data_IF_349538673451
#
_entry.id   IF_349538673451
#
_cell.length_a   1.000
_cell.length_b   1.000
_cell.length_c   1.000
_cell.angle_alpha   90.00
_cell.angle_beta   90.00
_cell.angle_gamma   90.00
#
_symmetry.space_group_name_H-M   'P 1'
#
loop_
_entity.id
_entity.type
_entity.pdbx_description
1 polymer ?
#
# COMPACT_ATOMS: atom_id res chain seq x y z
N UNK A 1 31.40 55.38 39.83
CA UNK A 1 30.48 54.31 40.50
C UNK A 1 30.98 53.02 39.33
N UNK A 2 31.45 51.99 39.31
CA UNK A 2 31.31 51.38 38.62
C UNK A 2 30.90 50.14 38.92
N UNK A 3 29.68 49.85 37.55
CA UNK A 3 28.91 48.61 38.01
C UNK A 3 29.72 47.18 37.56
N UNK A 4 29.92 46.76 39.12
CA UNK A 4 30.80 45.02 39.18
C UNK A 4 29.74 44.03 38.23
N UNK A 5 30.37 44.03 36.90
CA UNK A 5 29.66 42.58 36.39
C UNK A 5 30.46 41.50 37.69
N UNK A 6 29.46 40.76 38.00
CA UNK A 6 29.91 39.04 38.49
C UNK A 6 29.93 38.37 37.58
N UNK A 7 31.40 38.04 37.02
CA UNK A 7 31.64 36.57 36.58
C UNK A 7 31.36 35.40 37.66
N UNK A 8 30.03 34.96 37.41
CA UNK A 8 30.02 33.62 37.61
C UNK A 8 30.87 32.75 37.33
N UNK A 9 31.82 31.98 37.79
CA UNK A 9 32.82 31.52 37.60
C UNK A 9 31.69 30.17 37.02
N UNK A 10 31.88 29.66 35.77
CA UNK A 10 31.30 28.09 35.23
C UNK A 10 32.31 27.00 35.96
N UNK A 11 32.17 26.11 36.59
CA UNK A 11 32.99 25.04 37.13
C UNK A 11 33.46 24.31 35.82
N UNK A 12 34.54 23.64 36.41
CA UNK A 12 35.31 22.61 35.07
C UNK A 12 33.99 21.84 34.69
N UNK A 13 33.84 22.12 33.91
CA UNK A 13 32.82 20.77 32.94
C UNK A 13 33.55 19.48 32.96
N UNK A 14 32.66 18.52 33.73
CA UNK A 14 33.67 17.23 33.96
C UNK A 14 33.31 16.45 33.01
N UNK A 15 34.05 15.69 32.25
CA UNK A 15 33.65 14.46 31.09
C UNK A 15 32.84 13.74 32.23
N UNK A 16 32.41 13.10 32.99
CA UNK A 16 31.52 11.98 33.85
C UNK A 16 30.05 12.46 33.51
N UNK A 17 29.93 13.55 32.77
CA UNK A 17 28.42 14.10 32.62
C UNK A 17 27.89 14.39 31.77
N UNK A 18 28.69 13.89 30.41
CA UNK A 18 28.05 13.71 28.94
C UNK A 18 27.42 13.21 28.69
N UNK A 19 26.18 13.36 28.05
CA UNK A 19 25.49 12.12 27.77
C UNK A 19 26.52 11.31 26.55
N UNK A 20 26.55 9.59 26.79
CA UNK A 20 27.01 8.56 26.46
C UNK A 20 27.58 8.88 24.85
N UNK A 21 28.78 8.55 24.26
CA UNK A 21 28.89 9.04 22.85
C UNK A 21 28.19 7.98 22.26
N UNK A 22 27.77 6.69 22.81
CA UNK A 22 27.17 5.46 22.07
C UNK A 22 25.30 6.69 21.83
N UNK A 23 24.77 7.00 22.57
CA UNK A 23 23.44 7.90 22.36
C UNK A 23 23.72 8.77 21.30
N UNK A 24 24.20 9.83 20.82
CA UNK A 24 24.77 9.95 19.60
C UNK A 24 24.83 9.74 18.43
N UNK A 25 25.77 8.72 18.56
CA UNK A 25 25.85 7.46 17.30
C UNK A 25 24.23 6.91 17.41
N UNK A 26 23.82 6.49 18.42
CA UNK A 26 22.51 5.44 18.25
C UNK A 26 21.22 6.34 17.24
N UNK A 27 21.10 7.92 17.46
CA UNK A 27 20.80 8.62 17.14
C UNK A 27 20.97 9.03 15.60
N UNK A 28 22.44 9.47 15.28
CA UNK A 28 22.67 9.54 13.84
C UNK A 28 22.36 8.62 13.10
N UNK A 29 22.17 7.20 13.83
CA UNK A 29 21.90 5.68 12.80
C UNK A 29 21.27 5.87 12.37
N UNK A 30 20.03 6.07 13.49
CA UNK A 30 18.58 5.79 13.24
C UNK A 30 17.98 6.63 12.14
N UNK A 31 18.46 8.40 12.73
CA UNK A 31 18.51 9.45 11.76
C UNK A 31 18.29 9.09 10.24
N UNK A 32 19.86 8.53 9.72
CA UNK A 32 20.19 7.94 8.84
C UNK A 32 19.47 6.52 8.09
N UNK A 33 19.09 5.89 9.26
CA UNK A 33 17.91 4.62 8.92
C UNK A 33 16.85 4.98 7.69
N UNK A 34 15.97 6.26 8.98
CA UNK A 34 15.01 6.73 8.63
C UNK A 34 14.77 7.41 7.25
N UNK A 35 16.34 8.28 6.72
CA UNK A 35 16.43 8.66 5.50
C UNK A 35 16.47 7.66 4.56
N UNK A 36 17.19 6.54 4.67
CA UNK A 36 17.04 5.58 3.43
C UNK A 36 15.76 5.03 3.24
N UNK A 37 15.03 4.72 4.15
CA UNK A 37 13.74 4.25 4.38
C UNK A 37 12.79 5.41 4.14
N UNK A 38 12.87 6.42 3.61
CA UNK A 38 12.12 7.67 2.80
C UNK A 38 12.76 7.08 1.30
N UNK A 39 13.89 7.12 1.68
CA UNK A 39 14.19 7.29 -0.33
C UNK A 39 13.87 6.21 -0.91
N UNK A 40 13.65 4.91 -0.28
CA UNK A 40 13.37 3.68 -0.74
C UNK A 40 11.79 3.82 -1.31
N UNK A 41 10.99 4.69 -0.12
CA UNK A 41 9.38 4.78 -0.29
C UNK A 41 9.21 5.55 -1.19
N UNK A 42 9.84 6.63 -1.50
CA UNK A 42 9.78 7.61 -2.62
C UNK A 42 10.13 7.09 -4.44
N UNK A 43 10.85 6.21 -4.51
CA UNK A 43 11.28 5.66 -5.40
C UNK A 43 10.40 4.40 -5.58
N UNK A 44 10.15 3.88 -4.37
CA UNK A 44 8.88 2.72 -4.80
C UNK A 44 7.63 3.53 -5.57
N UNK A 45 6.84 4.69 -4.96
CA UNK A 45 6.03 5.59 -5.38
C UNK A 45 6.11 5.88 -6.72
N UNK A 46 7.05 6.68 -6.80
CA UNK A 46 7.64 6.93 -8.28
C UNK A 46 7.17 5.90 -9.34
N UNK A 47 8.18 4.25 -8.76
CA UNK A 47 7.72 3.18 -10.03
C UNK A 47 5.89 2.75 -9.45
N UNK A 48 5.40 2.64 -9.07
CA UNK A 48 4.06 2.26 -8.81
C UNK A 48 3.35 3.64 -9.41
N UNK A 49 3.76 5.10 -9.28
CA UNK A 49 3.29 6.35 -10.50
C UNK A 49 2.91 5.54 -12.30
N UNK A 50 4.67 5.11 -11.98
CA UNK A 50 4.48 4.94 -13.40
C UNK A 50 4.10 4.12 -14.27
N UNK A 51 3.93 2.83 -13.41
CA UNK A 51 3.20 1.60 -13.59
C UNK A 51 1.95 1.72 -13.84
N UNK A 52 1.04 2.85 -13.42
CA UNK A 52 -0.48 3.50 -13.46
C UNK A 52 -0.50 3.80 -15.23
N UNK A 53 -2.09 3.70 -15.68
CA UNK A 53 -2.43 4.36 -16.94
C UNK A 53 -2.58 5.72 -16.52
N UNK A 54 -1.96 6.79 -17.35
CA UNK A 54 -1.86 8.22 -16.92
C UNK A 54 -3.00 8.91 -16.77
N UNK A 55 -4.20 8.59 -17.16
CA UNK A 55 -5.58 8.93 -16.70
C UNK A 55 -5.82 8.79 -15.48
N UNK A 56 -6.00 7.46 -14.89
CA UNK A 56 -5.89 6.51 -13.41
C UNK A 56 -5.27 7.53 -12.73
N UNK A 57 -4.20 7.38 -13.06
CA UNK A 57 -3.18 8.40 -11.69
C UNK A 57 -3.30 9.52 -11.47
N UNK A 58 -3.70 10.27 -12.32
CA UNK A 58 -4.14 12.04 -12.64
C UNK A 58 -5.27 11.63 -11.69
N UNK A 59 -6.46 10.59 -12.22
CA UNK A 59 -7.70 10.42 -10.92
C UNK A 59 -6.98 10.29 -9.81
N UNK A 60 -6.62 9.50 -9.67
CA UNK A 60 -6.12 8.89 -8.07
C UNK A 60 -5.57 9.91 -7.10
N UNK A 61 -4.63 10.81 -7.97
CA UNK A 61 -4.59 11.82 -6.87
C UNK A 61 -5.60 13.09 -6.71
N UNK A 62 -6.27 13.13 -7.93
CA UNK A 62 -7.86 14.24 -7.41
C UNK A 62 -8.35 13.78 -6.44
N UNK A 63 -8.76 12.42 -6.67
CA UNK A 63 -9.51 11.73 -5.93
C UNK A 63 -9.05 12.10 -4.18
N UNK A 64 -7.59 12.31 -3.75
CA UNK A 64 -7.13 12.42 -2.66
C UNK A 64 -6.76 13.59 -2.29
N UNK A 65 -6.97 14.59 -3.35
CA UNK A 65 -6.92 15.91 -2.82
C UNK A 65 -8.75 16.81 -2.46
N UNK A 66 -9.54 15.70 -3.74
CA UNK A 66 -10.67 16.08 -3.48
C UNK A 66 -11.65 15.41 -1.88
N UNK A 67 -11.28 15.02 -1.56
CA UNK A 67 -11.12 13.84 -0.26
C UNK A 67 -10.61 15.03 0.88
N UNK A 68 -9.30 15.43 0.82
CA UNK A 68 -8.84 16.25 1.82
C UNK A 68 -9.31 17.80 1.92
N UNK A 69 -10.22 18.29 0.40
CA UNK A 69 -10.70 20.04 0.08
C UNK A 69 -12.20 19.78 0.91
N UNK A 70 -12.93 18.95 0.87
CA UNK A 70 -14.10 18.44 0.83
C UNK A 70 -14.61 17.88 2.43
N UNK A 71 -13.60 17.34 2.91
CA UNK A 71 -13.49 16.20 4.59
C UNK A 71 -14.82 15.41 3.86
N UNK A 72 -14.35 13.78 2.67
CA UNK A 72 -15.14 13.35 2.70
C UNK A 72 -14.68 11.90 3.01
N UNK A 73 -15.83 11.49 4.19
CA UNK A 73 -15.22 10.18 4.77
C UNK A 73 -15.96 8.67 4.14
N UNK A 74 -15.90 7.76 3.91
CA UNK A 74 -16.12 6.28 3.44
C UNK A 74 -15.75 5.90 2.72
N UNK A 75 -14.43 7.02 2.33
CA UNK A 75 -13.46 6.56 1.39
C UNK A 75 -12.34 5.45 1.55
N UNK A 76 -12.40 4.29 1.30
CA UNK A 76 -11.38 3.36 1.81
C UNK A 76 -9.66 3.29 1.04
N UNK A 77 -10.46 3.68 -0.02
CA UNK A 77 -9.41 3.49 -0.76
C UNK A 77 -9.46 2.64 -2.00
N UNK A 78 -8.28 2.06 -3.10
CA UNK A 78 -7.33 1.12 -3.88
C UNK A 78 -7.74 -0.11 -3.65
N UNK A 79 -8.41 -0.88 -4.08
CA UNK A 79 -8.16 -2.40 -4.09
C UNK A 79 -6.60 -2.91 -3.94
N UNK A 80 -5.31 -2.56 -4.66
CA UNK A 80 -4.18 -2.27 -4.43
C UNK A 80 -3.63 -2.05 -3.34
N UNK A 81 -4.12 -1.01 -2.43
CA UNK A 81 -4.01 -0.96 -1.04
C UNK A 81 -4.58 -1.63 -0.09
N UNK A 82 -5.92 -2.37 -0.60
CA UNK A 82 -6.63 -3.63 0.23
C UNK A 82 -6.37 -4.58 -0.06
N UNK A 83 -5.14 -4.66 -0.24
CA UNK A 83 -4.67 -6.25 -0.40
C UNK A 83 -3.42 -6.73 0.10
N UNK A 84 -3.70 -8.29 0.36
CA UNK A 84 -2.46 -8.08 1.24
C UNK A 84 -2.59 -9.97 0.44
N UNK A 85 -1.54 -10.49 0.19
CA UNK A 85 -0.72 -11.84 -0.05
C UNK A 85 0.87 -11.96 -0.38
N UNK A 86 1.02 -13.84 -0.49
CA UNK A 86 2.66 -14.13 -0.89
C UNK A 86 2.63 -13.73 -1.86
N UNK A 87 4.18 -13.19 -2.00
CA UNK A 87 4.91 -12.97 -3.26
C UNK A 87 4.48 -13.69 -4.55
N UNK A 88 4.74 -14.77 -4.26
CA UNK A 88 4.50 -15.74 -5.65
C UNK A 88 3.12 -15.68 -6.07
N UNK A 89 2.10 -14.99 -5.46
CA UNK A 89 0.80 -14.75 -5.96
C UNK A 89 0.82 -13.64 -6.56
N UNK A 90 1.81 -12.75 -6.77
CA UNK A 90 1.69 -11.05 -7.01
C UNK A 90 1.31 -10.84 -8.90
N UNK A 91 1.74 -12.01 -9.37
CA UNK A 91 1.59 -11.65 -10.77
C UNK A 91 0.06 -12.38 -10.85
N UNK A 92 -0.46 -13.42 -10.80
CA UNK A 92 -1.72 -13.69 -10.75
C UNK A 92 -2.34 -12.51 -10.45
N UNK A 93 -2.23 -12.21 -9.42
CA UNK A 93 -3.71 -11.00 -8.82
C UNK A 93 -3.06 -9.86 -9.57
N UNK A 94 -1.89 -9.70 -10.09
CA UNK A 94 -2.30 -8.21 -10.98
C UNK A 94 -2.51 -8.08 -12.59
N UNK A 95 -2.01 -9.57 -12.57
CA UNK A 95 -2.94 -10.09 -13.93
C UNK A 95 -4.86 -9.94 -14.05
N UNK A 96 -5.04 -10.66 -12.86
CA UNK A 96 -6.54 -10.94 -12.83
C UNK A 96 -7.08 -9.92 -12.61
N UNK A 97 -6.29 -8.90 -11.63
CA UNK A 97 -7.59 -7.48 -11.45
C UNK A 97 -7.36 -6.48 -12.82
N UNK A 98 -5.98 -6.58 -13.04
CA UNK A 98 -5.68 -5.22 -13.91
C UNK A 98 -5.90 -4.35 -13.88
N UNK A 99 -6.82 -3.60 -14.79
CA UNK A 99 -7.15 -1.75 -14.40
C UNK A 99 -8.03 -2.07 -13.15
N UNK A 100 -8.71 -2.89 -12.18
CA UNK A 100 -9.39 -3.25 -10.90
C UNK A 100 -8.65 -2.90 -9.99
N UNK A 101 -7.11 -3.07 -10.18
CA UNK A 101 -6.35 -3.23 -8.64
C UNK A 101 -6.43 -1.47 -8.39
N UNK A 102 -6.87 -0.71 -9.61
CA UNK A 102 -7.04 0.61 -8.92
C UNK A 102 -8.57 1.43 -8.81
N UNK A 103 -8.90 0.16 -8.52
CA UNK A 103 -10.63 1.18 -8.52
C UNK A 103 -10.87 1.36 -7.48
N UNK A 104 -11.47 2.42 -6.61
CA UNK A 104 -11.60 2.47 -5.12
C UNK A 104 -12.69 2.41 -4.51
N UNK A 105 -12.24 1.75 -3.61
CA UNK A 105 -13.49 1.06 -2.67
C UNK A 105 -13.72 2.03 -1.71
N UNK A 106 -15.68 2.20 -1.98
CA UNK A 106 -16.21 3.67 -1.05
C UNK A 106 -17.33 2.63 0.02
N UNK A 107 -17.45 3.45 0.99
CA UNK A 107 -18.75 2.88 1.77
C UNK A 107 -20.15 3.01 0.86
N UNK A 108 -20.73 4.19 0.21
CA UNK A 108 -21.98 4.25 -0.93
C UNK A 108 -22.14 5.07 -2.01
N UNK A 109 -22.66 4.87 -3.11
CA UNK A 109 -22.83 5.25 -4.03
C UNK A 109 -22.79 6.54 -4.04
N UNK A 110 -23.31 7.12 -2.94
CA UNK A 110 -23.20 8.47 -2.56
C UNK A 110 -22.01 9.42 -2.68
N UNK A 111 -21.43 8.66 -2.07
CA UNK A 111 -19.82 8.99 -1.63
C UNK A 111 -19.05 9.03 -3.43
N UNK A 112 -19.29 8.00 -4.35
CA UNK A 112 -18.69 7.89 -5.21
C UNK A 112 -19.12 9.11 -6.35
N UNK A 113 -19.93 9.64 -6.22
CA UNK A 113 -21.33 10.57 -7.22
C UNK A 113 -20.71 11.69 -6.91
N UNK A 114 -20.53 12.29 -5.55
CA UNK A 114 -19.99 13.63 -4.91
C UNK A 114 -18.48 13.76 -5.77
N UNK A 115 -17.78 12.70 -5.59
CA UNK A 115 -16.24 12.94 -5.61
C UNK A 115 -16.10 12.41 -7.12
N UNK A 116 -17.06 12.15 -8.07
CA UNK A 116 -17.15 12.10 -9.70
C UNK A 116 -17.59 13.56 -10.18
N UNK A 117 -18.40 13.81 -9.54
CA UNK A 117 -18.81 15.44 -9.83
C UNK A 117 -17.72 16.45 -9.84
N UNK A 118 -16.95 16.29 -8.89
CA UNK A 118 -15.63 17.26 -8.64
C UNK A 118 -14.55 16.68 -9.69
N UNK A 119 -14.46 15.74 -10.01
CA UNK A 119 -13.40 15.45 -10.70
C UNK A 119 -13.83 15.36 -12.44
N UNK A 120 -15.20 15.46 -12.55
CA UNK A 120 -15.79 16.61 -13.99
C UNK A 120 -15.48 17.54 -13.96
N UNK A 121 -15.56 18.48 -12.81
CA UNK A 121 -15.76 20.25 -12.99
C UNK A 121 -14.30 20.17 -12.98
N UNK A 122 -13.19 20.06 -12.61
CA UNK A 122 -12.02 19.92 -12.12
C UNK A 122 -11.46 19.24 -13.57
N UNK A 123 -12.12 18.77 -14.30
CA UNK A 123 -11.29 17.54 -15.49
C UNK A 123 -10.07 16.57 -14.95
N UNK A 124 -10.15 16.15 -13.40
CA UNK A 124 -9.43 15.24 -12.45
C UNK A 124 -8.77 14.14 -12.66
N UNK A 125 -9.37 13.26 -14.02
CA UNK A 125 -8.96 12.17 -14.41
C UNK A 125 -9.59 11.57 -14.91
N UNK A 126 -9.97 9.80 -14.80
CA UNK A 126 -10.94 8.54 -14.62
C UNK A 126 -10.71 7.67 -13.31
N UNK A 127 -11.46 7.61 -12.37
CA UNK A 127 -11.74 6.65 -11.39
C UNK A 127 -12.75 5.94 -11.28
N UNK A 128 -12.50 4.48 -11.35
CA UNK A 128 -13.58 3.32 -11.16
C UNK A 128 -14.02 3.31 -9.79
N UNK A 129 -15.23 3.32 -9.05
CA UNK A 129 -15.50 3.29 -7.75
C UNK A 129 -16.37 2.09 -7.58
N UNK A 130 -16.16 1.10 -6.69
CA UNK A 130 -16.74 0.22 -5.79
C UNK A 130 -17.56 0.38 -4.45
N UNK A 131 -18.70 1.08 -4.71
CA UNK A 131 -19.40 1.49 -4.09
C UNK A 131 -20.63 0.17 -3.12
N UNK A 132 -20.07 -0.24 -1.53
CA UNK A 132 -20.41 -1.81 -0.81
C UNK A 132 -21.71 -1.59 -0.35
N UNK A 133 -22.27 -0.55 -1.04
CA UNK A 133 -24.06 -0.87 -0.36
C UNK A 133 -24.42 -1.29 -2.09
N UNK A 134 -23.79 -1.06 -2.83
CA UNK A 134 -24.35 -1.49 -4.57
C UNK A 134 -23.90 -2.93 -4.69
N UNK A 135 -22.68 -3.34 -4.74
CA UNK A 135 -21.99 -4.40 -5.30
C UNK A 135 -22.65 -5.50 -4.48
N UNK A 136 -23.00 -6.37 -5.61
CA UNK A 136 -23.78 -7.77 -5.38
C UNK A 136 -22.88 -8.88 -5.95
N UNK A 137 -22.72 -9.64 -5.26
CA UNK A 137 -21.82 -10.74 -5.53
C UNK A 137 -22.41 -11.99 -5.07
N UNK A 138 -22.73 -12.91 -5.99
CA UNK A 138 -23.04 -14.54 -5.61
C UNK A 138 -22.10 -15.13 -5.51
N UNK A 139 -22.52 -16.14 -4.35
CA UNK A 139 -21.50 -17.24 -4.34
C UNK A 139 -20.73 -18.16 -5.88
N UNK A 140 -19.37 -18.07 -5.90
CA UNK A 140 -19.23 -18.97 -6.98
C UNK A 140 -18.83 -20.52 -6.50
N UNK A 141 -19.32 -21.41 -6.94
CA UNK A 141 -19.05 -22.55 -6.47
C UNK A 141 -17.65 -23.22 -7.19
N UNK A 142 -16.58 -23.27 -6.98
CA UNK A 142 -15.25 -24.22 -7.02
C UNK A 142 -15.66 -25.40 -7.25
N UNK A 143 -14.87 -26.05 -8.35
CA UNK A 143 -15.08 -27.06 -8.80
C UNK A 143 -13.75 -27.86 -7.41
N UNK A 144 -14.35 -29.11 -6.73
CA UNK A 144 -13.42 -29.67 -5.90
C UNK A 144 -12.28 -30.45 -6.58
N UNK A 145 -11.65 -29.97 -6.96
CA UNK A 145 -10.22 -30.97 -7.66
C UNK A 145 -9.08 -29.96 -6.91
N UNK A 146 -7.80 -31.11 -6.78
CA UNK A 146 -6.35 -30.65 -6.42
C UNK A 146 -5.84 -29.32 -7.37
N UNK A 147 -6.41 -29.69 -8.71
CA UNK A 147 -5.70 -28.98 -10.10
C UNK A 147 -6.33 -27.39 -9.79
N UNK A 148 -6.93 -27.11 -8.73
CA UNK A 148 -7.51 -25.31 -9.10
C UNK A 148 -7.45 -25.03 -6.95
N UNK A 149 -7.27 -23.98 -7.24
CA UNK A 149 -7.09 -23.27 -6.04
C UNK A 149 -8.11 -21.86 -6.27
N UNK A 150 -9.05 -21.50 -5.65
CA UNK A 150 -9.63 -20.01 -5.53
C UNK A 150 -8.76 -18.76 -4.96
N UNK A 151 -8.11 -18.04 -6.32
CA UNK A 151 -7.13 -16.93 -6.21
C UNK A 151 -7.86 -15.66 -4.99
N UNK A 152 -9.07 -15.95 -4.61
CA UNK A 152 -9.39 -15.17 -3.60
C UNK A 152 -9.21 -15.66 -2.13
N UNK A 153 -9.13 -17.30 -1.88
CA UNK A 153 -8.22 -17.60 -0.76
C UNK A 153 -6.99 -17.80 -0.67
N UNK A 154 -6.53 -17.27 -1.36
CA UNK A 154 -4.96 -16.77 -1.37
C UNK A 154 -4.57 -15.17 -0.86
N UNK A 155 -5.55 -14.18 -0.64
CA UNK A 155 -5.53 -12.90 -0.58
C UNK A 155 -6.26 -12.84 1.14
N UNK A 156 -5.23 -11.64 1.51
CA UNK A 156 -5.74 -11.64 2.73
C UNK A 156 -6.41 -9.71 2.56
N UNK A 157 -7.28 -9.39 3.37
CA UNK A 157 -8.00 -8.29 3.72
C UNK A 157 -9.11 -8.07 4.21
N UNK A 158 -9.91 -6.70 4.94
CA UNK A 158 -10.59 -6.82 5.66
C UNK A 158 -11.96 -7.31 4.96
N UNK A 159 -12.89 -8.25 5.95
CA UNK A 159 -14.04 -8.65 6.19
C UNK A 159 -15.27 -7.03 5.16
N UNK A 160 -15.01 -6.61 5.57
CA UNK A 160 -16.07 -5.28 5.12
C UNK A 160 -15.70 -4.93 3.70
N UNK A 161 -14.72 -5.29 3.10
CA UNK A 161 -14.66 -5.08 1.68
C UNK A 161 -14.56 -6.69 0.98
N UNK A 162 -15.17 -7.35 1.60
CA UNK A 162 -15.80 -9.25 0.76
C UNK A 162 -16.04 -8.84 -0.43
N UNK A 163 -17.15 -7.91 -0.22
CA UNK A 163 -18.10 -7.70 -1.71
C UNK A 163 -17.02 -7.17 -3.00
N UNK A 164 -16.37 -6.16 -2.72
CA UNK A 164 -15.38 -5.61 -3.54
C UNK A 164 -14.52 -6.71 -3.81
N UNK A 165 -14.10 -7.59 -3.35
CA UNK A 165 -13.02 -8.65 -3.46
C UNK A 165 -13.45 -9.89 -3.83
N UNK A 166 -15.03 -10.08 -3.53
CA UNK A 166 -15.29 -11.34 -4.45
C UNK A 166 -16.03 -10.63 -6.02
N UNK A 167 -16.05 -9.66 -6.21
CA UNK A 167 -16.13 -9.18 -7.11
C UNK A 167 -15.27 -9.25 -8.42
N UNK A 168 -13.76 -8.86 -8.01
CA UNK A 168 -12.45 -8.65 -8.46
C UNK A 168 -12.30 -9.74 -8.85
N UNK A 169 -12.19 -10.88 -7.70
CA UNK A 169 -11.60 -12.02 -8.05
C UNK A 169 -12.15 -13.16 -7.79
N UNK A 170 -13.37 -13.07 -7.67
CA UNK A 170 -14.21 -14.45 -6.77
C UNK A 170 -14.52 -15.13 -7.97
N UNK A 171 -14.03 -14.85 -9.55
CA UNK A 171 -14.54 -15.57 -10.25
C UNK A 171 -13.14 -16.25 -10.89
N UNK A 172 -12.09 -16.10 -10.27
CA UNK A 172 -11.16 -16.67 -10.42
C UNK A 172 -10.00 -17.84 -10.08
N UNK A 173 -9.56 -18.99 -10.53
CA UNK A 173 -8.95 -20.09 -9.80
C UNK A 173 -7.59 -20.24 -10.66
N UNK A 174 -6.95 -20.22 -9.68
CA UNK A 174 -5.11 -20.39 -9.91
C UNK A 174 -4.86 -21.91 -10.38
N UNK A 175 -4.50 -21.95 -11.95
CA UNK A 175 -4.29 -23.38 -12.23
C UNK A 175 -2.88 -23.61 -12.43
N UNK A 176 -2.38 -24.83 -12.25
CA UNK A 176 -0.87 -25.40 -12.57
C UNK A 176 -0.23 -24.85 -13.73
N UNK A 177 -1.37 -25.17 -14.64
CA UNK A 177 -0.32 -24.88 -16.29
C UNK A 177 -1.92 -24.10 -17.15
N UNK A 178 -1.34 -23.72 -18.52
CA UNK A 178 -2.19 -23.76 -19.53
C UNK A 178 -3.28 -24.66 -19.84
N UNK A 179 -2.85 -25.64 -19.56
CA UNK A 179 -3.76 -27.03 -20.37
C UNK A 179 -4.96 -26.97 -19.45
N UNK A 180 -4.43 -26.80 -18.06
CA UNK A 180 -4.84 -27.03 -16.97
C UNK A 180 -6.22 -25.71 -16.74
N UNK A 181 -5.61 -24.63 -17.38
CA UNK A 181 -6.52 -23.48 -16.99
C UNK A 181 -7.50 -23.71 -18.39
N UNK A 182 -6.94 -24.53 -19.50
CA UNK A 182 -8.14 -24.21 -20.90
C UNK A 182 -9.40 -25.18 -20.61
N UNK A 183 -8.99 -26.44 -19.55
CA UNK A 183 -10.36 -27.11 -19.62
C UNK A 183 -11.18 -26.70 -18.58
N UNK A 184 -10.37 -26.18 -17.82
CA UNK A 184 -11.14 -25.85 -16.35
C UNK A 184 -12.15 -24.61 -16.68
N UNK A 185 -11.93 -23.99 -17.70
CA UNK A 185 -12.74 -22.63 -18.01
C UNK A 185 -13.49 -22.99 -19.11
N UNK A 186 -13.48 -24.02 -19.73
CA UNK A 186 -14.80 -24.40 -20.65
C UNK A 186 -15.49 -24.89 -19.96
N UNK A 187 -15.45 -25.77 -18.47
CA UNK A 187 -16.05 -27.00 -18.32
C UNK A 187 -17.03 -26.20 -17.06
N UNK A 188 -16.48 -25.00 -16.20
CA UNK A 188 -16.83 -24.71 -14.92
C UNK A 188 -17.11 -23.16 -15.44
N UNK A 189 -17.02 -22.30 -16.15
CA UNK A 189 -17.80 -21.07 -16.68
C UNK A 189 -16.93 -20.21 -15.22
N UNK A 190 -15.56 -20.96 -15.32
CA UNK A 190 -14.46 -19.80 -14.50
C UNK A 190 -13.58 -18.54 -15.34
N UNK A 191 -12.88 -18.08 -14.99
CA UNK A 191 -11.59 -17.56 -15.47
C UNK A 191 -10.48 -18.24 -14.24
N UNK A 192 -9.60 -18.95 -15.43
CA UNK A 192 -8.61 -19.24 -14.81
C UNK A 192 -7.19 -18.51 -15.24
N UNK A 193 -5.73 -18.69 -14.48
CA UNK A 193 -4.55 -17.83 -14.47
C UNK A 193 -3.59 -19.11 -13.92
N UNK A 194 -2.62 -18.91 -14.02
CA UNK A 194 -1.27 -19.67 -14.06
C UNK A 194 -0.39 -18.61 -12.71
N UNK A 195 0.51 -18.88 -11.66
CA UNK A 195 1.38 -18.07 -11.33
C UNK A 195 2.44 -17.22 -12.15
N UNK A 196 2.74 -17.04 -13.55
CA UNK A 196 3.29 -16.91 -14.22
C UNK A 196 2.30 -15.86 -15.42
N UNK A 197 0.82 -15.62 -14.73
CA UNK A 197 -0.26 -14.87 -15.62
C UNK A 197 -0.21 -15.69 -16.58
N UNK A 198 -0.09 -16.44 -17.18
CA UNK A 198 -1.14 -16.87 -18.16
C UNK A 198 -2.68 -16.98 -18.35
N UNK A 199 -3.70 -16.34 -18.70
CA UNK A 199 -5.44 -16.42 -17.92
C UNK A 199 -5.82 -16.82 -19.09
N UNK A 200 -6.34 -17.63 -18.44
CA UNK A 200 -7.91 -18.55 -19.43
C UNK A 200 -9.10 -18.00 -19.51
N UNK A 201 -9.85 -16.96 -19.88
CA UNK A 201 -11.62 -16.20 -19.23
C UNK A 201 -12.53 -17.44 -19.62
N UNK A 202 -13.55 -17.28 -19.37
CA UNK A 202 -14.84 -18.17 -19.31
C UNK A 202 -15.60 -18.52 -20.50
N UNK A 203 -15.14 -17.65 -21.79
CA UNK A 203 -15.40 -17.09 -22.90
C UNK A 203 -14.41 -17.77 -23.28
N UNK A 204 -13.20 -18.92 -23.21
CA UNK A 204 -12.06 -18.92 -23.76
C UNK A 204 -11.29 -17.98 -24.46
N UNK A 205 -11.22 -16.57 -24.39
CA UNK A 205 -10.41 -15.82 -24.91
C UNK A 205 -8.80 -16.18 -23.59
N UNK A 206 -7.77 -15.98 -24.58
CA UNK A 206 -6.58 -16.47 -23.76
C UNK A 206 -5.40 -15.34 -23.73
N UNK A 207 -4.98 -15.18 -22.58
CA UNK A 207 -3.58 -13.82 -22.37
C UNK A 207 -2.52 -14.67 -21.86
N UNK A 208 -1.79 -14.10 -22.54
CA UNK A 208 -0.08 -15.04 -21.99
C UNK A 208 0.98 -14.17 -22.31
N UNK A 209 2.44 -14.05 -21.81
CA UNK A 209 3.21 -13.67 -22.04
C UNK A 209 4.39 -13.81 -20.93
N UNK A 210 5.35 -12.86 -21.29
CA UNK A 210 6.58 -12.56 -20.01
C UNK A 210 5.75 -11.04 -19.11
N UNK A 211 5.98 -11.63 -17.86
CA UNK A 211 5.49 -10.26 -17.18
C UNK A 211 6.88 -10.09 -16.47
N UNK A 212 7.53 -8.90 -16.32
CA UNK A 212 8.46 -8.58 -15.81
C UNK A 212 8.05 -8.34 -14.05
N UNK A 213 8.36 -8.82 -13.23
CA UNK A 213 8.51 -8.95 -11.69
C UNK A 213 8.82 -7.53 -11.39
N UNK A 214 10.06 -7.27 -11.82
CA UNK A 214 10.48 -5.46 -11.44
C UNK A 214 9.35 -4.54 -11.57
N UNK A 215 8.55 -4.63 -11.98
CA UNK A 215 7.74 -3.67 -12.59
C UNK A 215 6.62 -4.24 -11.53
N UNK A 216 6.49 -5.43 -11.03
CA UNK A 216 5.09 -5.67 -9.65
C UNK A 216 4.83 -4.03 -9.02
N UNK A 217 3.12 -3.60 -9.14
CA UNK A 217 2.69 -2.81 -8.56
C UNK A 217 2.82 -3.22 -6.91
N UNK A 218 2.31 -4.68 -6.55
CA UNK A 218 1.70 -5.15 -5.57
C UNK A 218 3.50 -5.13 -4.67
N UNK A 219 4.12 -5.58 -5.14
CA UNK A 219 5.74 -5.03 -4.53
C UNK A 219 6.19 -3.62 -3.88
N UNK A 220 5.58 -2.92 -5.01
CA UNK A 220 6.09 -1.43 -4.60
C UNK A 220 4.76 -0.95 -3.16
N UNK A 221 3.98 -1.76 -3.69
CA UNK A 221 2.98 -1.25 -2.64
C UNK A 221 3.30 -2.01 -1.19
N UNK A 222 3.59 -3.40 -1.22
CA UNK A 222 4.28 -3.84 -0.28
C UNK A 222 5.31 -3.20 0.51
N UNK A 223 6.59 -2.93 -0.21
CA UNK A 223 7.58 -1.86 0.18
C UNK A 223 7.36 -0.63 1.01
N UNK A 224 6.41 -0.01 0.31
CA UNK A 224 6.04 1.36 0.81
C UNK A 224 5.38 0.97 2.44
N UNK A 225 4.10 0.22 2.29
CA UNK A 225 4.06 -0.44 3.53
C UNK A 225 4.44 -0.30 4.82
N UNK A 226 5.81 -1.70 4.47
CA UNK A 226 6.63 -2.53 5.02
C UNK A 226 7.91 -1.34 5.46
N UNK A 227 8.18 -0.08 4.98
CA UNK A 227 9.03 0.61 5.61
C UNK A 227 7.94 1.82 6.00
N UNK A 228 7.42 2.13 5.45
CA UNK A 228 6.35 3.27 6.73
C UNK A 228 5.84 3.06 7.92
N UNK A 229 5.53 1.41 8.05
CA UNK A 229 5.84 0.82 9.26
C UNK A 229 6.94 0.57 10.11
N UNK A 230 8.19 0.55 9.76
CA UNK A 230 9.85 0.39 9.81
C UNK A 230 9.77 2.31 10.56
N UNK A 231 10.02 2.95 9.86
CA UNK A 231 9.86 4.08 9.83
C UNK A 231 9.56 5.10 11.26
N UNK A 232 7.92 4.53 10.95
CA UNK A 232 7.27 5.06 12.70
C UNK A 232 7.82 4.36 13.66
N UNK A 233 8.32 3.30 13.76
CA UNK A 233 9.20 2.36 14.92
C UNK A 233 10.18 3.17 14.94
N UNK A 234 10.94 3.29 14.10
CA UNK A 234 12.10 3.64 14.49
C UNK A 234 11.96 5.39 14.61
N UNK A 235 11.32 5.83 14.27
CA UNK A 235 10.76 7.66 15.20
C UNK A 235 10.13 7.23 15.99
N UNK A 236 9.74 6.49 16.43
CA UNK A 236 9.39 6.19 18.02
C UNK A 236 10.71 6.35 18.97
N UNK A 237 11.27 5.16 18.74
CA UNK A 237 12.82 4.91 19.61
C UNK A 237 13.78 6.15 19.31
N UNK A 238 13.81 6.68 18.17
CA UNK A 238 14.58 8.15 18.09
C UNK A 238 13.99 9.53 18.89
N UNK A 239 12.67 9.36 19.18
CA UNK A 239 12.11 10.28 19.75
C UNK A 239 12.75 9.97 21.76
N UNK A 240 12.44 8.54 21.83
CA UNK A 240 12.87 8.21 23.50
C UNK A 240 14.28 8.38 23.62
N UNK A 241 14.93 7.92 22.37
CA UNK A 241 16.87 8.73 22.71
C UNK A 241 16.64 10.41 22.67
N UNK A 242 16.11 11.01 21.86
CA UNK A 242 15.88 12.60 22.04
C UNK A 242 15.84 12.80 23.51
N UNK A 243 15.15 12.77 23.94
CA UNK A 243 14.61 13.01 25.23
C UNK A 243 15.24 12.54 26.66
N UNK A 244 15.94 11.17 26.04
CA UNK A 244 17.75 10.99 27.01
C UNK A 244 18.44 12.01 26.77
N UNK A 245 18.99 12.08 25.71
CA UNK A 245 19.93 12.92 25.57
C UNK A 245 19.55 14.90 26.28
N UNK A 246 18.40 14.94 26.15
CA UNK A 246 17.94 16.41 26.64
C UNK A 246 18.22 16.19 28.44
N UNK A 247 17.76 15.11 28.66
CA UNK A 247 17.36 15.05 30.08
C UNK A 247 18.92 14.63 30.91
N UNK A 248 20.04 14.19 30.50
CA UNK A 248 21.11 14.11 30.68
C UNK A 248 21.77 15.97 30.25
N UNK A 249 21.71 16.37 29.11
CA UNK A 249 22.19 17.75 29.03
C UNK A 249 21.33 18.47 29.96
N UNK A 250 20.35 18.08 30.20
CA UNK A 250 19.77 19.52 31.29
C UNK A 250 20.48 19.50 32.39
N UNK A 251 20.57 17.77 33.14
CA UNK A 251 21.55 17.58 34.25
C UNK A 251 22.74 18.07 34.11
N UNK A 252 23.65 18.34 33.24
CA UNK A 252 24.85 18.74 33.15
C UNK A 252 24.68 20.34 33.45
N UNK A 253 23.34 20.98 33.04
CA UNK A 253 23.73 22.77 33.05
C UNK A 253 23.30 22.95 34.21
N UNK A 254 22.80 22.31 35.38
CA UNK A 254 22.57 22.42 37.03
C UNK A 254 23.44 22.77 37.49
#
# INVERSE_FOLDING_TARGET
MGTHWALMSMGPFSSENMPPKSLWKKETELKNEIDRLDSEIVKAQKNLDMAQPGDTRRGLHSVNRIIDNYNIEGVYGPILELIDCEEKFFTAVEVTAGNSLFHVVVESDDISTQIIRHLTSEKGGRVTFIPLNRVKVSDTNYPQSPDVVPLLKKLKYRAEYSHAFKQVFGRTVICRDLDTATRIARSNNLDCITLEGDQVNKKGGMTGGYYDYRKSKLKFVKTIKENKTLIKKKEAELKEIEVMLKDILCLVLI
#
